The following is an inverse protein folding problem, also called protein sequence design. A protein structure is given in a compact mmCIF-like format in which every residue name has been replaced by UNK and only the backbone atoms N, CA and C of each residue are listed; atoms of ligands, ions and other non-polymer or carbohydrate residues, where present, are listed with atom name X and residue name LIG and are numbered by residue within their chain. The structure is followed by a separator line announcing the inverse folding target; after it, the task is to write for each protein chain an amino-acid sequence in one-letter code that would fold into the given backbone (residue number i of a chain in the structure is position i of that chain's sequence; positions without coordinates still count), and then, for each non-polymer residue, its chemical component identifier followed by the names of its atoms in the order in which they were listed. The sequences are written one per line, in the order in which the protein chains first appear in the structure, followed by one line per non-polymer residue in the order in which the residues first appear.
data_IF_258454844931
#
_entry.id   IF_258454844931
#
_cell.length_a   1.000
_cell.length_b   1.000
_cell.length_c   1.000
_cell.angle_alpha   90.00
_cell.angle_beta   90.00
_cell.angle_gamma   90.00
#
_symmetry.space_group_name_H-M   'P 1'
#
loop_
_entity.id
_entity.type
_entity.pdbx_description
1 polymer ?
#
# COMPACT_ATOMS: atom_id res chain seq x y z
N UNK A 1 70.52 -14.87 36.61
CA UNK A 1 69.57 -14.01 35.54
C UNK A 1 68.42 -14.86 34.77
N UNK A 2 67.60 -15.89 35.94
CA UNK A 2 66.83 -16.71 34.62
C UNK A 2 65.39 -16.52 35.09
N UNK A 3 65.22 -15.93 35.94
CA UNK A 3 63.55 -15.68 37.27
C UNK A 3 63.27 -14.89 36.79
N UNK A 4 63.90 -13.19 35.88
CA UNK A 4 63.20 -12.61 35.60
C UNK A 4 62.48 -12.67 34.04
N UNK A 5 62.94 -13.66 33.69
CA UNK A 5 62.24 -13.57 32.13
C UNK A 5 60.97 -14.70 32.20
N UNK A 6 61.06 -15.06 33.28
CA UNK A 6 59.32 -16.10 33.02
C UNK A 6 58.54 -15.56 33.85
N UNK A 7 58.67 -14.20 34.42
CA UNK A 7 57.80 -13.50 35.16
C UNK A 7 56.61 -12.46 34.01
N UNK A 8 58.00 -12.08 32.90
CA UNK A 8 57.97 -11.05 32.13
C UNK A 8 56.60 -12.21 30.68
N UNK A 9 57.16 -13.51 30.70
CA UNK A 9 56.25 -14.22 29.88
C UNK A 9 55.08 -14.69 30.28
N UNK A 10 54.36 -15.15 31.81
CA UNK A 10 53.90 -14.79 32.61
C UNK A 10 52.39 -13.64 32.44
N UNK A 11 53.15 -12.83 32.77
CA UNK A 11 51.99 -11.35 32.87
C UNK A 11 51.78 -11.34 30.81
N UNK A 12 52.52 -12.00 29.78
CA UNK A 12 52.43 -11.69 28.58
C UNK A 12 50.71 -12.66 28.62
N UNK A 13 51.08 -14.03 29.02
CA UNK A 13 50.04 -14.72 28.67
C UNK A 13 48.81 -14.85 29.39
N UNK A 14 48.81 -14.13 30.71
CA UNK A 14 48.06 -13.73 31.42
C UNK A 14 46.87 -12.47 30.79
N UNK A 15 47.81 -11.23 30.00
CA UNK A 15 47.07 -10.17 29.28
C UNK A 15 46.43 -10.55 28.15
N UNK A 16 46.97 -11.75 27.33
CA UNK A 16 46.38 -12.35 25.84
C UNK A 16 45.30 -12.61 26.63
N UNK A 17 44.97 -13.85 27.73
CA UNK A 17 44.06 -14.48 27.73
C UNK A 17 42.66 -13.79 28.51
N UNK A 18 43.04 -12.66 29.27
CA UNK A 18 41.98 -11.38 29.59
C UNK A 18 41.60 -10.60 28.36
N UNK A 19 42.16 -10.52 27.08
CA UNK A 19 41.98 -10.35 26.19
C UNK A 19 41.00 -10.58 25.49
N UNK A 20 40.95 -12.45 25.31
CA UNK A 20 40.44 -13.39 24.41
C UNK A 20 39.12 -13.99 25.22
N UNK A 21 39.23 -13.36 26.48
CA UNK A 21 37.79 -13.46 27.40
C UNK A 21 37.07 -12.41 26.60
N UNK A 22 37.48 -11.15 26.81
CA UNK A 22 36.57 -10.23 26.74
C UNK A 22 35.90 -10.46 25.18
N UNK A 23 37.21 -10.72 24.08
CA UNK A 23 36.30 -10.82 23.23
C UNK A 23 35.31 -11.48 22.30
N UNK A 24 35.33 -13.02 23.59
CA UNK A 24 34.49 -13.83 23.41
C UNK A 24 33.24 -13.64 24.06
N UNK A 25 32.91 -12.74 25.58
CA UNK A 25 32.02 -12.13 25.76
C UNK A 25 31.10 -11.32 25.24
N UNK A 26 31.37 -10.55 24.06
CA UNK A 26 30.70 -9.20 23.83
C UNK A 26 29.80 -9.64 22.80
N UNK A 27 29.61 -10.61 21.93
CA UNK A 27 28.83 -11.10 20.55
C UNK A 27 27.67 -11.62 21.78
N UNK A 28 27.60 -12.55 22.77
CA UNK A 28 26.46 -13.25 23.47
C UNK A 28 25.46 -12.07 23.76
N UNK A 29 26.35 -11.32 25.18
CA UNK A 29 25.62 -10.00 25.76
C UNK A 29 24.79 -9.02 24.63
N UNK A 30 25.68 -8.59 23.22
CA UNK A 30 25.10 -7.89 22.30
C UNK A 30 24.06 -8.37 21.64
N UNK A 31 23.71 -9.57 21.23
CA UNK A 31 22.59 -10.46 20.66
C UNK A 31 21.71 -10.58 21.65
N UNK A 32 21.55 -10.72 22.86
CA UNK A 32 20.65 -10.78 23.96
C UNK A 32 19.77 -9.41 24.33
N UNK A 33 20.93 -8.79 24.23
CA UNK A 33 20.38 -7.06 24.42
C UNK A 33 19.45 -6.36 23.36
N UNK A 34 19.82 -6.90 22.13
CA UNK A 34 19.19 -6.52 21.07
C UNK A 34 18.27 -6.67 20.49
N UNK A 35 17.22 -8.26 21.24
CA UNK A 35 15.41 -8.13 21.20
C UNK A 35 14.89 -7.36 22.30
N UNK A 36 16.14 -6.83 23.34
CA UNK A 36 15.24 -6.11 24.38
C UNK A 36 15.04 -4.69 23.78
N UNK A 37 16.23 -3.84 22.76
CA UNK A 37 15.83 -2.92 22.53
C UNK A 37 15.41 -2.99 21.27
N UNK A 38 15.10 -3.80 20.37
CA UNK A 38 14.13 -3.86 19.70
C UNK A 38 12.55 -3.91 20.10
N UNK A 39 12.19 -4.92 20.78
CA UNK A 39 10.69 -5.18 21.99
C UNK A 39 10.62 -3.97 22.29
N UNK A 40 11.36 -2.92 23.52
CA UNK A 40 10.73 -2.32 24.52
C UNK A 40 11.24 -0.68 24.13
N UNK A 41 12.19 -0.43 22.92
CA UNK A 41 12.57 1.03 22.56
C UNK A 41 12.34 1.63 21.29
N UNK A 42 12.51 0.31 20.03
CA UNK A 42 12.59 0.75 18.49
C UNK A 42 11.01 0.66 18.37
N UNK A 43 10.57 -1.08 18.74
CA UNK A 43 8.81 -1.11 18.13
C UNK A 43 7.98 -0.36 18.78
N UNK A 44 8.00 0.13 19.99
CA UNK A 44 6.74 0.76 20.06
C UNK A 44 7.14 2.09 19.36
N UNK A 45 8.35 3.01 19.58
CA UNK A 45 8.24 4.69 18.53
C UNK A 45 7.90 4.23 17.10
N UNK A 46 8.24 3.06 16.35
CA UNK A 46 7.78 2.64 15.17
C UNK A 46 6.21 2.57 14.99
N UNK A 47 5.71 1.59 15.64
CA UNK A 47 4.19 1.35 15.84
C UNK A 47 3.46 2.37 16.36
N UNK A 48 4.08 3.51 17.28
CA UNK A 48 3.12 5.02 17.18
C UNK A 48 3.43 5.88 15.91
N UNK A 49 4.07 5.88 14.81
CA UNK A 49 4.65 6.55 14.08
C UNK A 49 4.47 5.90 12.32
N UNK A 50 4.08 4.77 12.71
CA UNK A 50 3.49 4.18 11.04
C UNK A 50 2.11 3.32 11.48
N UNK A 51 1.27 3.79 10.93
CA UNK A 51 0.28 3.06 11.00
C UNK A 51 0.16 1.51 10.32
N UNK A 52 -0.13 0.39 11.70
CA UNK A 52 0.10 -0.73 11.36
C UNK A 52 -0.89 -1.19 10.22
N UNK A 53 -0.19 -1.87 9.83
CA UNK A 53 -1.28 -2.61 8.53
C UNK A 53 -2.43 -3.31 8.84
N UNK A 54 -2.55 -3.97 9.91
CA UNK A 54 -3.50 -4.36 10.15
C UNK A 54 -5.23 -3.25 10.68
N UNK A 55 -4.71 -1.98 10.96
CA UNK A 55 -5.61 -0.77 11.01
C UNK A 55 -6.10 -0.17 9.94
N UNK A 56 -5.56 -0.48 8.27
CA UNK A 56 -6.27 -0.35 7.61
C UNK A 56 -6.98 -0.71 7.02
N UNK A 57 -8.44 -0.86 7.42
CA UNK A 57 -9.64 -1.47 6.74
C UNK A 57 -10.24 -0.42 5.42
N UNK A 58 -10.05 0.39 5.59
CA UNK A 58 -10.54 1.14 4.13
C UNK A 58 -9.62 2.40 3.65
N UNK A 59 -9.41 2.25 2.43
CA UNK A 59 -8.48 3.18 1.26
C UNK A 59 -9.37 4.09 0.91
N UNK A 60 -8.88 5.25 0.48
CA UNK A 60 -9.54 6.40 -0.02
C UNK A 60 -8.72 7.13 -1.13
N UNK A 61 -9.26 7.79 -1.80
CA UNK A 61 -9.13 8.49 -2.72
C UNK A 61 -9.76 9.65 -3.49
N UNK A 62 -9.00 9.82 -5.01
CA UNK A 62 -9.76 10.94 -6.08
C UNK A 62 -9.60 10.16 -7.64
N UNK A 63 -10.07 10.85 -8.02
CA UNK A 63 -10.58 10.41 -9.60
C UNK A 63 -10.87 11.33 -9.97
N UNK A 64 -10.33 12.23 -11.67
CA UNK A 64 -10.78 12.51 -12.31
C UNK A 64 -10.74 12.27 -14.03
N UNK A 65 -11.70 11.40 -14.11
CA UNK A 65 -11.60 11.62 -15.86
C UNK A 65 -12.54 12.54 -16.40
N UNK A 66 -11.06 13.00 -17.56
CA UNK A 66 -11.67 14.28 -18.75
C UNK A 66 -11.26 13.59 -20.28
N UNK A 67 -11.74 14.53 -21.16
CA UNK A 67 -11.65 14.83 -22.53
C UNK A 67 -11.96 15.72 -23.22
N UNK A 68 -11.66 16.49 -24.39
CA UNK A 68 -11.91 17.31 -25.07
C UNK A 68 -12.86 15.96 -26.28
N UNK A 69 -14.17 15.80 -26.25
CA UNK A 69 -14.22 15.16 -27.38
C UNK A 69 -14.83 15.69 -28.83
N UNK A 70 -14.77 14.94 -29.69
CA UNK A 70 -15.10 15.32 -31.20
C UNK A 70 -16.33 14.58 -31.63
N UNK A 71 -16.53 13.43 -30.58
CA UNK A 71 -18.06 12.84 -30.68
C UNK A 71 -18.61 11.95 -29.62
N UNK A 72 -19.30 11.22 -29.37
CA UNK A 72 -19.77 10.57 -28.76
C UNK A 72 -19.03 8.95 -28.71
N UNK A 73 -18.16 8.37 -29.62
CA UNK A 73 -17.46 7.61 -29.51
C UNK A 73 -16.22 7.37 -29.27
N UNK A 74 -15.80 9.12 -28.70
CA UNK A 74 -14.26 8.89 -27.79
C UNK A 74 -14.73 8.74 -26.34
N UNK A 75 -13.16 8.88 -25.92
CA UNK A 75 -13.02 7.68 -24.94
C UNK A 75 -11.88 8.71 -23.44
N UNK A 76 -12.46 9.32 -22.17
CA UNK A 76 -11.59 9.75 -21.36
C UNK A 76 -11.49 8.13 -20.16
N UNK A 77 -10.54 8.53 -19.68
CA UNK A 77 -9.77 7.50 -18.77
C UNK A 77 -9.41 7.79 -17.66
N UNK A 78 -9.11 7.56 -16.45
CA UNK A 78 -8.24 7.52 -15.37
C UNK A 78 -8.38 6.58 -14.81
N UNK A 79 -7.36 6.25 -13.74
CA UNK A 79 -7.20 5.12 -13.03
C UNK A 79 -7.43 5.50 -11.54
N UNK A 80 -7.79 4.13 -11.03
CA UNK A 80 -8.13 4.61 -9.42
C UNK A 80 -6.72 3.41 -8.54
N UNK A 81 -5.83 3.74 -8.17
CA UNK A 81 -4.60 2.59 -7.37
C UNK A 81 -4.88 2.61 -6.03
N UNK A 82 -5.34 1.53 -5.47
CA UNK A 82 -5.09 1.10 -4.10
C UNK A 82 -3.73 1.89 -3.15
N UNK A 83 -3.01 1.01 -3.76
CA UNK A 83 -1.97 1.26 -3.19
C UNK A 83 -1.29 0.11 -2.37
N UNK A 84 -2.25 -1.02 -2.43
CA UNK A 84 -1.86 -2.27 -1.85
C UNK A 84 -2.47 -3.26 -2.30
N UNK A 85 -2.08 -4.50 -2.70
CA UNK A 85 -2.70 -5.71 -3.20
C UNK A 85 -3.78 -5.94 -2.05
N UNK A 86 -5.08 -6.10 -2.30
CA UNK A 86 -6.10 -6.53 -1.62
C UNK A 86 -6.43 -8.22 -1.62
N UNK A 87 -7.00 -8.88 -0.87
CA UNK A 87 -7.12 -10.55 -1.00
C UNK A 87 -7.81 -11.10 -2.22
N UNK A 88 -8.98 -10.65 -2.33
CA UNK A 88 -9.78 -10.42 -3.44
C UNK A 88 -10.15 -9.30 -4.16
N UNK A 89 -10.31 -9.74 -5.60
CA UNK A 89 -11.10 -7.85 -6.05
C UNK A 89 -12.29 -7.72 -5.47
N UNK A 90 -12.70 -6.30 -5.07
CA UNK A 90 -14.03 -5.52 -4.52
C UNK A 90 -15.02 -5.83 -5.64
N UNK A 91 -16.36 -6.07 -5.02
CA UNK A 91 -17.55 -5.57 -6.29
C UNK A 91 -17.26 -4.15 -6.14
N UNK A 92 -17.60 -3.62 -7.53
CA UNK A 92 -17.39 -2.18 -7.96
C UNK A 92 -19.07 -1.48 -7.76
N UNK A 93 -18.92 0.06 -7.91
CA UNK A 93 -20.52 0.58 -8.09
C UNK A 93 -19.99 2.10 -8.04
N UNK A 94 -20.43 2.47 -9.04
CA UNK A 94 -20.23 3.92 -9.23
C UNK A 94 -21.86 4.40 -8.90
N UNK A 95 -21.48 5.63 -8.06
CA UNK A 95 -22.87 6.31 -7.48
C UNK A 95 -22.61 8.48 -8.40
N UNK A 96 -23.75 8.09 -8.99
CA UNK A 96 -23.67 9.41 -9.66
C UNK A 96 -23.60 10.51 -8.72
N UNK A 97 -23.68 11.81 -9.17
CA UNK A 97 -23.80 12.97 -8.08
C UNK A 97 -25.01 12.95 -7.82
N UNK A 98 -25.34 13.40 -6.65
CA UNK A 98 -26.59 13.47 -6.16
C UNK A 98 -27.25 12.22 -5.69
N UNK A 99 -26.76 10.96 -6.50
CA UNK A 99 -27.26 9.72 -5.77
C UNK A 99 -27.33 9.13 -4.58
N UNK A 100 -28.14 8.45 -3.98
CA UNK A 100 -28.23 8.11 -2.51
C UNK A 100 -27.28 7.40 -1.95
N UNK A 101 -27.30 7.10 -0.84
CA UNK A 101 -26.07 6.18 -0.35
C UNK A 101 -27.09 4.73 -0.28
N UNK A 102 -25.90 3.79 -0.46
CA UNK A 102 -26.65 2.40 -0.52
C UNK A 102 -25.93 1.55 0.47
N UNK A 103 -26.18 0.59 0.85
CA UNK A 103 -25.77 -0.80 2.27
C UNK A 103 -24.59 -0.79 1.39
N UNK A 104 -23.73 -1.35 0.88
CA UNK A 104 -22.88 -1.15 0.06
C UNK A 104 -21.67 -0.11 -0.06
N UNK A 105 -22.55 1.25 -0.07
CA UNK A 105 -21.48 2.49 -0.83
C UNK A 105 -22.02 3.38 0.46
N UNK A 106 -22.23 3.28 1.64
CA UNK A 106 -23.27 4.00 2.69
C UNK A 106 -22.40 5.67 2.94
N UNK A 107 -21.37 5.89 2.02
CA UNK A 107 -21.00 7.22 1.84
C UNK A 107 -21.42 8.13 0.87
N UNK A 108 -20.84 9.18 0.59
CA UNK A 108 -20.73 10.54 0.14
C UNK A 108 -19.48 10.84 -0.61
N UNK A 109 -19.57 11.48 -2.35
CA UNK A 109 -18.08 12.10 -2.22
C UNK A 109 -17.23 13.12 -1.59
N UNK A 110 -18.06 13.68 -0.51
CA UNK A 110 -17.26 14.41 0.41
C UNK A 110 -16.67 13.22 1.99
N UNK A 111 -17.27 12.33 2.34
CA UNK A 111 -17.40 11.10 2.90
C UNK A 111 -17.31 9.68 2.10
N UNK A 112 -16.02 9.27 1.67
CA UNK A 112 -16.24 7.97 0.77
C UNK A 112 -16.25 7.27 1.86
N UNK A 113 -17.22 6.34 1.66
CA UNK A 113 -17.15 4.63 2.61
C UNK A 113 -17.51 4.18 1.85
N UNK A 114 -17.06 2.58 2.06
CA UNK A 114 -17.23 1.31 1.51
C UNK A 114 -17.43 0.43 2.58
N UNK A 115 -18.35 -0.71 1.95
CA UNK A 115 -18.83 -1.63 2.64
C UNK A 115 -17.76 -2.69 2.93
N UNK A 116 -17.06 -3.70 3.57
CA UNK A 116 -16.35 -5.11 3.31
C UNK A 116 -16.49 -5.25 2.14
N UNK A 117 -15.31 -5.64 1.18
CA UNK A 117 -15.30 -6.19 -0.11
C UNK A 117 -16.08 -5.35 -0.97
N UNK A 118 -16.03 -4.04 -0.97
CA UNK A 118 -16.51 -3.16 -1.99
C UNK A 118 -15.93 -1.80 -2.17
N UNK A 119 -15.88 -1.72 -3.83
CA UNK A 119 -15.19 -0.45 -4.04
C UNK A 119 -16.19 0.56 -4.50
N UNK A 120 -16.68 1.68 -4.17
CA UNK A 120 -17.64 2.96 -3.92
C UNK A 120 -16.82 4.10 -4.53
N UNK A 121 -17.04 4.54 -6.09
CA UNK A 121 -16.80 5.86 -6.75
C UNK A 121 -17.87 6.80 -6.70
N UNK A 122 -17.54 7.70 -6.08
CA UNK A 122 -18.44 8.80 -6.01
C UNK A 122 -18.24 9.70 -6.63
N UNK A 123 -18.73 10.24 -7.52
CA UNK A 123 -19.02 11.21 -8.50
C UNK A 123 -19.44 12.58 -7.53
N UNK A 124 -18.81 13.44 -7.96
CA UNK A 124 -18.95 15.03 -7.24
C UNK A 124 -19.45 16.11 -8.29
N UNK A 125 -19.01 15.80 -9.54
CA UNK A 125 -19.37 16.81 -10.36
C UNK A 125 -19.02 16.19 -11.86
N UNK A 126 -19.77 16.21 -12.97
CA UNK A 126 -19.60 16.03 -14.22
C UNK A 126 -20.17 16.92 -14.82
N UNK A 127 -19.65 16.96 -16.64
CA UNK A 127 -20.14 18.23 -17.74
C UNK A 127 -20.05 16.75 -18.52
N UNK A 128 -20.99 17.03 -19.28
CA UNK A 128 -21.35 16.53 -20.87
C UNK A 128 -20.63 14.82 -20.83
N UNK A 129 -21.40 13.94 -19.40
CA UNK A 129 -20.86 12.43 -19.26
C UNK A 129 -22.26 11.64 -19.92
N UNK A 130 -21.92 10.96 -20.89
CA UNK A 130 -23.04 9.94 -21.12
C UNK A 130 -22.87 8.51 -20.28
N UNK A 131 -21.80 8.45 -19.93
CA UNK A 131 -21.60 7.17 -18.96
C UNK A 131 -20.12 6.90 -18.14
N UNK A 132 -20.29 6.39 -16.96
CA UNK A 132 -18.61 5.95 -16.41
C UNK A 132 -18.67 4.49 -16.15
N UNK A 133 -17.93 4.19 -16.53
CA UNK A 133 -17.81 2.32 -16.92
C UNK A 133 -16.69 1.83 -15.91
N UNK A 134 -16.66 1.68 -15.05
CA UNK A 134 -15.02 1.17 -14.28
C UNK A 134 -15.12 -0.42 -14.97
N UNK A 135 -13.92 -0.47 -15.62
CA UNK A 135 -13.12 -1.92 -15.18
C UNK A 135 -11.57 -2.29 -14.94
N UNK A 136 -11.29 -3.86 -15.08
CA UNK A 136 -10.16 -4.21 -14.63
C UNK A 136 -8.83 -3.95 -15.54
N UNK A 137 -7.79 -3.53 -14.74
CA UNK A 137 -6.82 -2.54 -15.81
C UNK A 137 -5.69 -4.27 -16.05
N UNK A 138 -6.34 -5.21 -15.31
CA UNK A 138 -5.25 -6.65 -15.99
C UNK A 138 -6.33 -7.05 -17.46
N UNK A 139 -7.21 -7.33 -17.52
CA UNK A 139 -8.20 -7.37 -18.86
C UNK A 139 -8.96 -6.87 -19.68
N UNK A 140 -9.37 -5.50 -18.99
CA UNK A 140 -10.39 -4.50 -19.82
C UNK A 140 -11.46 -5.40 -19.40
N UNK A 141 -12.01 -6.17 -18.38
CA UNK A 141 -13.14 -6.59 -18.36
C UNK A 141 -13.81 -5.36 -17.20
N UNK A 142 -15.34 -5.02 -18.04
CA UNK A 142 -16.04 -3.66 -18.09
C UNK A 142 -16.74 -4.51 -16.73
N UNK A 143 -17.66 -3.80 -15.65
CA UNK A 143 -18.10 -3.79 -14.17
C UNK A 143 -17.41 -4.94 -13.46
N UNK A 144 -16.35 -4.34 -13.48
CA UNK A 144 -15.19 -5.21 -12.67
C UNK A 144 -14.15 -3.83 -11.90
N UNK A 145 -13.44 -4.76 -10.84
CA UNK A 145 -12.31 -4.14 -10.46
C UNK A 145 -11.21 -5.01 -10.28
N UNK A 146 -10.17 -5.01 -9.77
CA UNK A 146 -8.88 -5.48 -9.63
C UNK A 146 -8.56 -5.51 -8.18
N UNK A 147 -7.69 -7.05 -8.03
CA UNK A 147 -7.33 -6.43 -6.51
C UNK A 147 -5.78 -5.08 -6.21
N UNK A 148 -6.13 -4.69 -7.24
CA UNK A 148 -4.66 -3.73 -7.47
C UNK A 148 -5.65 -1.78 -7.24
N UNK A 149 -6.89 -2.30 -7.82
CA UNK A 149 -7.73 -0.53 -8.44
C UNK A 149 -8.52 -0.91 -9.49
N UNK A 150 -8.74 -0.08 -9.94
CA UNK A 150 -9.71 -0.33 -11.56
C UNK A 150 -9.24 0.81 -12.38
N UNK A 151 -10.11 1.00 -13.43
CA UNK A 151 -10.05 2.23 -14.37
C UNK A 151 -10.74 2.74 -14.49
N UNK A 152 -11.25 3.90 -14.61
CA UNK A 152 -12.47 4.11 -14.98
C UNK A 152 -12.29 5.06 -16.40
N UNK A 153 -13.62 4.53 -16.98
CA UNK A 153 -14.25 4.67 -18.00
C UNK A 153 -14.87 5.76 -18.72
N UNK A 154 -14.38 7.37 -19.61
CA UNK A 154 -15.53 8.30 -19.52
C UNK A 154 -16.14 8.30 -20.67
N UNK A 155 -17.22 8.18 -20.66
CA UNK A 155 -18.12 8.21 -22.13
C UNK A 155 -18.82 9.56 -22.85
N UNK A 156 -18.32 10.62 -23.22
CA UNK A 156 -19.42 11.88 -23.65
C UNK A 156 -20.55 11.20 -24.10
N UNK A 157 -21.42 12.11 -23.61
CA UNK A 157 -22.52 12.61 -24.26
C UNK A 157 -22.76 13.27 -25.36
N UNK A 158 -22.20 14.17 -25.60
CA UNK A 158 -22.06 14.67 -27.37
C UNK A 158 -20.41 15.05 -27.30
N UNK A 159 -20.15 15.95 -28.88
CA UNK A 159 -18.97 16.51 -28.96
C UNK A 159 -18.90 17.84 -27.81
N UNK A 160 -17.23 17.94 -27.21
CA UNK A 160 -17.25 18.89 -26.49
C UNK A 160 -16.34 18.76 -25.15
N UNK A 161 -16.50 19.24 -24.40
CA UNK A 161 -15.38 19.37 -23.16
C UNK A 161 -16.58 18.37 -22.13
N UNK A 162 -15.53 17.10 -21.82
CA UNK A 162 -16.74 16.12 -20.97
C UNK A 162 -15.60 15.59 -19.99
N UNK A 163 -15.72 15.47 -18.70
CA UNK A 163 -15.58 15.12 -17.57
C UNK A 163 -16.72 14.68 -16.50
N UNK A 164 -16.17 13.50 -15.62
CA UNK A 164 -16.41 13.30 -14.49
C UNK A 164 -15.26 13.25 -13.47
N UNK A 165 -15.45 13.87 -12.19
CA UNK A 165 -14.38 13.46 -10.94
C UNK A 165 -15.29 13.77 -9.78
N UNK A 166 -14.54 12.86 -8.69
CA UNK A 166 -14.75 12.85 -7.55
C UNK A 166 -14.33 12.14 -6.95
N UNK A 167 -14.75 11.25 -5.53
CA UNK A 167 -13.92 10.85 -4.65
C UNK A 167 -14.15 9.30 -4.43
N UNK A 168 -13.08 8.12 -3.89
CA UNK A 168 -13.80 6.69 -3.94
C UNK A 168 -13.29 6.24 -2.62
N UNK A 169 -13.80 5.23 -2.20
CA UNK A 169 -13.32 4.27 -0.72
C UNK A 169 -13.63 2.68 -1.53
N UNK A 170 -12.32 1.97 -0.89
CA UNK A 170 -12.47 0.54 -0.89
C UNK A 170 -11.99 -0.15 0.03
N UNK A 171 -13.06 -0.66 0.75
CA UNK A 171 -12.93 -1.74 2.47
C UNK A 171 -12.50 -3.00 1.88
N UNK A 172 -11.53 -3.29 2.42
CA UNK A 172 -10.79 -5.02 2.60
C UNK A 172 -12.11 -5.86 2.99
N UNK A 173 -12.02 -7.53 2.53
CA UNK A 173 -13.15 -7.86 2.69
C UNK A 173 -12.87 -8.13 4.15
N UNK A 174 -13.73 -8.95 5.10
CA UNK A 174 -13.61 -8.89 6.34
C UNK A 174 -12.71 -9.85 7.04
N UNK A 175 -11.81 -9.84 7.70
CA UNK A 175 -10.46 -10.50 8.26
C UNK A 175 -9.30 -10.20 7.31
N UNK A 176 -9.25 -9.88 6.39
CA UNK A 176 -8.09 -9.75 4.99
C UNK A 176 -7.58 -8.00 5.50
N UNK A 177 -6.49 -8.19 5.77
CA UNK A 177 -5.76 -7.18 5.96
C UNK A 177 -4.94 -6.84 4.32
N UNK A 178 -5.00 -5.57 3.86
CA UNK A 178 -4.56 -5.41 2.88
C UNK A 178 -3.15 -5.61 2.55
N UNK A 179 -2.07 -6.53 1.63
CA UNK A 179 -1.12 -6.80 1.77
C UNK A 179 0.19 -5.96 0.80
N UNK A 180 0.72 -5.03 1.12
CA UNK A 180 2.02 -4.50 0.10
C UNK A 180 2.68 -5.92 -0.69
N UNK A 181 2.91 -6.34 -1.84
CA UNK A 181 3.49 -6.98 -2.68
C UNK A 181 5.11 -6.27 -2.22
N UNK A 182 5.91 -7.02 -0.85
CA UNK A 182 7.32 -6.55 -1.00
C UNK A 182 7.58 -6.95 -2.32
N UNK A 183 9.17 -6.19 -2.75
CA UNK A 183 9.32 -6.53 -4.05
C UNK A 183 10.10 -7.79 -4.14
N UNK A 184 10.33 -8.19 -4.85
CA UNK A 184 10.41 -9.60 -4.50
C UNK A 184 11.91 -9.31 -4.91
N UNK A 185 12.56 -10.33 -3.78
CA UNK A 185 13.86 -9.88 -3.82
C UNK A 185 15.05 -10.86 -4.11
N UNK A 186 14.27 -11.45 -5.59
CA UNK A 186 14.63 -12.34 -7.01
C UNK A 186 14.88 -11.03 -8.10
N UNK A 187 15.70 -9.91 -7.84
CA UNK A 187 15.68 -8.76 -8.61
C UNK A 187 17.31 -9.44 -9.71
N UNK A 188 17.10 -10.36 -9.79
CA UNK A 188 18.14 -10.79 -11.26
C UNK A 188 18.09 -9.81 -12.32
N UNK A 189 19.56 -9.31 -12.70
CA UNK A 189 19.94 -8.61 -13.44
C UNK A 189 19.10 -8.90 -14.65
N UNK A 190 17.86 -7.62 -15.09
CA UNK A 190 17.52 -7.59 -16.05
C UNK A 190 18.50 -7.48 -17.32
N UNK A 191 19.18 -8.72 -18.30
CA UNK A 191 19.33 -8.76 -19.33
C UNK A 191 19.18 -7.79 -20.21
N UNK A 192 19.82 -6.48 -20.39
CA UNK A 192 19.61 -5.62 -21.64
C UNK A 192 19.71 -6.34 -23.24
N UNK A 193 18.66 -6.48 -23.55
CA UNK A 193 18.75 -6.85 -25.15
C UNK A 193 19.17 -5.04 -25.95
#
# INVERSE_FOLDING_TARGET
MRLVRSRKLVALVAAALAIGVVMVATPAGAITNWTNVWNNHIKPKADQRYVKKSAIKTIQGNYAAGLQAANTNDDGWDSISFGFKLASAPEEHFLPAGAASTAQCPGSAVNPLAAPGHLCVYESVSQNRGSVVLFTGTTGAVNQASKWGAGVWLIPAAAGNAFSYGTWAVTAPNGTSPSRVAPDATGGPVAGG
#
